data_IF_653191927924
#
_entry.id   IF_653191927924
#
_cell.length_a   1.000
_cell.length_b   1.000
_cell.length_c   1.000
_cell.angle_alpha   90.00
_cell.angle_beta   90.00
_cell.angle_gamma   90.00
#
_symmetry.space_group_name_H-M   'P 1'
#
loop_
_entity.id
_entity.type
_entity.pdbx_description
1 polymer ?
#
# COMPACT_ATOMS: atom_id res chain seq x y z
N UNK A 1 6.20 -14.27 -14.02
CA UNK A 1 7.04 -13.41 -14.07
C UNK A 1 6.91 -12.73 -15.73
N UNK A 2 7.19 -11.72 -15.80
CA UNK A 2 7.02 -10.82 -17.50
C UNK A 2 7.78 -11.17 -18.00
N UNK A 3 7.59 -11.49 -19.06
CA UNK A 3 8.65 -11.99 -20.56
C UNK A 3 10.04 -11.57 -20.62
N UNK A 4 10.58 -9.96 -19.77
CA UNK A 4 11.89 -9.20 -20.45
C UNK A 4 12.82 -10.42 -18.84
N UNK A 5 11.82 -10.53 -18.01
CA UNK A 5 12.77 -11.46 -16.82
C UNK A 5 13.09 -12.61 -17.17
N UNK A 6 12.20 -13.31 -18.01
CA UNK A 6 12.04 -14.80 -17.62
C UNK A 6 13.24 -14.74 -19.36
N UNK A 7 13.35 -13.45 -20.60
CA UNK A 7 14.42 -13.93 -20.95
C UNK A 7 15.58 -13.16 -20.81
N UNK A 8 15.61 -12.92 -19.72
CA UNK A 8 17.43 -12.54 -19.15
C UNK A 8 17.71 -13.91 -18.09
N UNK A 9 16.42 -14.41 -17.49
CA UNK A 9 17.17 -15.82 -16.99
C UNK A 9 17.52 -16.90 -18.02
N UNK A 10 17.22 -16.93 -19.33
CA UNK A 10 16.96 -18.08 -20.05
C UNK A 10 18.51 -17.68 -20.93
N UNK A 11 18.65 -16.52 -21.03
CA UNK A 11 20.15 -15.45 -21.34
C UNK A 11 21.25 -15.97 -20.67
N UNK A 12 21.10 -15.76 -19.20
CA UNK A 12 22.27 -15.84 -18.35
C UNK A 12 22.32 -17.08 -17.78
N UNK A 13 23.37 -17.89 -17.91
CA UNK A 13 24.30 -18.95 -17.25
C UNK A 13 25.09 -18.74 -15.83
N UNK A 14 23.99 -18.79 -14.99
CA UNK A 14 24.69 -18.96 -13.59
C UNK A 14 24.23 -19.80 -12.97
N UNK A 15 24.55 -20.61 -12.20
CA UNK A 15 24.73 -22.03 -11.50
C UNK A 15 24.70 -21.93 -9.77
N UNK A 16 24.80 -20.74 -9.47
CA UNK A 16 25.25 -20.12 -8.06
C UNK A 16 24.38 -18.92 -7.91
N UNK A 17 22.91 -19.61 -6.95
CA UNK A 17 22.42 -18.30 -6.24
C UNK A 17 23.18 -16.82 -5.99
N UNK A 18 23.87 -16.77 -4.97
CA UNK A 18 24.46 -15.24 -4.75
C UNK A 18 24.57 -14.29 -6.18
N UNK A 19 25.04 -15.41 -7.72
CA UNK A 19 25.97 -14.64 -8.34
C UNK A 19 24.18 -14.47 -9.28
N UNK A 20 23.34 -15.16 -9.24
CA UNK A 20 22.05 -14.91 -10.16
C UNK A 20 21.79 -13.62 -9.39
N UNK A 21 21.70 -13.48 -8.27
CA UNK A 21 20.95 -12.50 -7.20
C UNK A 21 21.67 -10.97 -7.62
N UNK A 22 23.34 -11.19 -7.30
CA UNK A 22 23.92 -10.24 -8.11
C UNK A 22 23.17 -9.40 -9.25
N UNK A 23 23.20 -10.12 -10.06
CA UNK A 23 23.12 -9.63 -11.97
C UNK A 23 21.74 -9.38 -11.88
N UNK A 24 20.92 -9.86 -11.52
CA UNK A 24 19.50 -9.24 -11.14
C UNK A 24 19.24 -8.23 -10.73
N UNK A 25 19.97 -7.47 -9.45
CA UNK A 25 20.38 -6.30 -8.77
C UNK A 25 20.95 -5.91 -9.42
N UNK A 26 21.72 -5.38 -10.70
CA UNK A 26 22.75 -5.11 -11.47
C UNK A 26 21.83 -4.77 -12.82
N UNK A 27 20.80 -5.78 -13.29
CA UNK A 27 20.15 -5.05 -14.37
C UNK A 27 18.87 -4.60 -14.20
N UNK A 28 18.31 -4.92 -12.62
CA UNK A 28 16.96 -4.37 -12.82
C UNK A 28 17.22 -2.93 -11.54
N UNK A 29 17.73 -2.91 -11.30
CA UNK A 29 18.17 -1.91 -10.57
C UNK A 29 17.65 -0.48 -10.87
N UNK A 30 16.35 0.19 -10.24
CA UNK A 30 16.11 1.25 -10.58
C UNK A 30 17.01 2.38 -10.34
N UNK A 31 17.54 3.10 -11.43
CA UNK A 31 18.33 4.36 -11.30
C UNK A 31 18.20 5.07 -10.37
N UNK A 32 19.46 5.34 -9.06
CA UNK A 32 18.72 6.34 -8.25
C UNK A 32 18.57 7.60 -8.45
N UNK A 33 17.27 7.70 -8.25
CA UNK A 33 16.65 9.23 -8.08
C UNK A 33 17.44 10.47 -7.35
N UNK A 34 17.65 11.28 -7.49
CA UNK A 34 17.97 12.62 -6.20
C UNK A 34 17.10 12.77 -5.21
N UNK A 35 17.41 13.06 -4.26
CA UNK A 35 16.54 13.33 -3.15
C UNK A 35 15.43 14.32 -3.46
N UNK A 36 16.10 15.44 -3.97
CA UNK A 36 15.07 16.35 -4.33
C UNK A 36 13.77 15.85 -5.41
N UNK A 37 14.35 15.22 -6.43
CA UNK A 37 13.14 14.63 -7.09
C UNK A 37 12.41 13.85 -6.45
N UNK A 38 12.52 12.79 -5.46
CA UNK A 38 11.94 12.15 -5.02
C UNK A 38 10.74 12.73 -3.99
N UNK A 39 11.40 14.03 -3.48
CA UNK A 39 10.78 14.79 -2.52
C UNK A 39 9.22 15.81 -3.18
N UNK A 40 9.78 15.81 -4.95
CA UNK A 40 9.07 16.14 -5.84
C UNK A 40 7.42 15.63 -5.82
N UNK A 41 7.92 14.06 -6.70
CA UNK A 41 7.50 13.12 -6.93
C UNK A 41 6.19 12.84 -5.59
N UNK A 42 6.65 12.83 -4.38
CA UNK A 42 6.02 12.66 -2.83
C UNK A 42 4.83 13.76 -3.46
N UNK A 43 5.37 15.03 -3.10
CA UNK A 43 4.64 16.42 -3.11
C UNK A 43 3.50 16.27 -4.24
N UNK A 44 4.04 15.83 -5.57
CA UNK A 44 2.64 15.57 -6.62
C UNK A 44 1.92 14.65 -6.08
N UNK A 45 2.10 13.35 -5.71
CA UNK A 45 0.97 12.41 -5.88
C UNK A 45 0.18 12.71 -4.65
N UNK A 46 -1.29 13.05 -5.30
CA UNK A 46 -2.10 13.44 -4.59
C UNK A 46 -3.24 11.78 -4.77
N UNK A 47 -4.04 11.92 -3.33
CA UNK A 47 -4.90 10.67 -3.18
C UNK A 47 -5.91 10.94 -4.40
N UNK A 48 -5.94 9.89 -5.49
CA UNK A 48 -7.13 9.54 -6.21
C UNK A 48 -8.44 9.41 -5.15
N UNK A 49 -9.85 9.35 -6.09
CA UNK A 49 -11.18 9.56 -5.28
C UNK A 49 -11.46 7.97 -5.72
N UNK A 50 -10.52 6.84 -6.78
CA UNK A 50 -11.11 6.06 -7.30
C UNK A 50 -10.21 4.92 -6.06
N UNK A 51 -8.86 5.10 -6.06
CA UNK A 51 -8.15 4.27 -5.13
C UNK A 51 -8.47 4.18 -3.42
N UNK A 52 -8.27 3.13 -3.52
CA UNK A 52 -8.02 2.64 -1.29
C UNK A 52 -6.88 3.86 -0.99
N UNK A 53 -7.18 3.92 0.18
CA UNK A 53 -6.02 5.12 1.05
C UNK A 53 -5.02 3.88 1.75
N UNK A 54 -5.01 2.19 1.22
CA UNK A 54 -3.90 1.51 1.53
C UNK A 54 -3.41 0.95 0.27
N UNK A 55 -3.78 1.39 -1.13
CA UNK A 55 -3.29 1.75 -2.40
C UNK A 55 -2.51 2.63 -2.75
N UNK A 56 -2.65 4.00 -2.08
CA UNK A 56 -2.20 5.17 -2.12
C UNK A 56 -0.87 5.19 -1.14
N UNK A 57 -1.10 4.57 0.28
CA UNK A 57 0.18 4.44 0.92
C UNK A 57 0.83 3.52 0.33
N UNK A 58 0.73 2.07 -0.24
CA UNK A 58 1.80 1.41 -1.02
C UNK A 58 2.50 1.91 -2.16
N UNK A 59 1.70 3.05 -2.93
CA UNK A 59 2.46 4.25 -3.68
C UNK A 59 3.23 5.02 -3.27
N UNK A 60 2.64 5.73 -2.38
CA UNK A 60 3.93 6.66 -1.79
C UNK A 60 4.99 5.73 -0.77
N UNK A 61 4.99 4.81 -0.35
CA UNK A 61 5.85 4.13 -0.16
C UNK A 61 7.06 3.80 -1.08
N UNK A 62 6.14 3.01 -2.29
CA UNK A 62 7.24 2.71 -3.57
C UNK A 62 8.15 4.15 -3.71
N UNK A 63 7.72 4.89 -3.90
CA UNK A 63 8.17 6.24 -4.28
C UNK A 63 9.65 6.58 -2.97
N UNK A 64 9.27 6.51 -1.61
CA UNK A 64 10.10 6.65 -0.97
C UNK A 64 11.34 5.62 -0.82
N UNK A 65 11.08 4.25 -1.03
CA UNK A 65 11.85 3.69 -1.08
C UNK A 65 12.82 3.26 -2.24
N UNK A 66 12.75 4.44 -3.07
CA UNK A 66 13.92 4.78 -3.82
C UNK A 66 14.97 5.12 -3.67
N UNK A 67 14.92 6.18 -2.16
CA UNK A 67 15.81 7.02 -1.78
C UNK A 67 15.55 6.54 -0.26
N UNK A 68 16.49 7.27 1.09
CA UNK A 68 16.42 7.41 2.21
C UNK A 68 15.44 8.17 3.04
N UNK A 69 14.12 8.35 2.59
CA UNK A 69 13.36 9.39 3.08
C UNK A 69 12.78 9.11 4.29
N UNK A 70 12.94 10.01 5.32
CA UNK A 70 12.51 9.71 6.35
C UNK A 70 10.87 9.26 7.04
N UNK A 71 10.51 8.47 7.14
CA UNK A 71 8.91 8.19 7.91
C UNK A 71 8.19 9.33 8.11
N UNK A 72 8.21 10.41 9.15
CA UNK A 72 8.00 11.25 9.33
C UNK A 72 7.60 12.20 7.81
N UNK A 73 8.74 12.06 7.38
CA UNK A 73 8.17 12.79 5.97
C UNK A 73 7.64 12.29 4.86
N UNK A 74 7.73 10.97 4.84
CA UNK A 74 6.20 10.61 4.00
C UNK A 74 5.41 10.61 4.29
N UNK A 75 4.83 10.70 5.80
CA UNK A 75 3.51 10.99 6.36
C UNK A 75 2.84 12.17 6.27
N UNK A 76 3.59 13.29 6.62
CA UNK A 76 3.61 14.45 5.89
C UNK A 76 3.43 14.91 4.50
N UNK A 77 4.29 14.38 3.73
CA UNK A 77 3.26 14.41 2.09
C UNK A 77 2.34 12.99 2.11
N UNK A 78 2.11 12.31 2.52
CA UNK A 78 0.45 11.25 2.73
C UNK A 78 -0.57 12.50 3.04
N UNK A 79 -0.33 12.66 4.11
CA UNK A 79 -1.59 13.77 4.63
C UNK A 79 -1.40 15.33 4.04
N UNK A 80 -0.59 15.29 3.58
CA UNK A 80 -1.08 16.92 2.51
C UNK A 80 -1.87 15.93 1.22
N UNK A 81 -1.40 15.37 0.31
CA UNK A 81 -1.94 14.68 -0.39
C UNK A 81 -3.31 14.59 -0.33
N UNK A 82 -3.76 14.15 0.90
CA UNK A 82 -5.46 14.21 1.13
C UNK A 82 -6.39 15.24 0.99
N UNK A 83 -7.27 14.85 0.30
CA UNK A 83 -8.34 15.88 0.13
C UNK A 83 -9.39 15.79 1.35
N UNK A 84 -8.96 16.55 2.08
CA UNK A 84 -9.69 16.84 3.82
C UNK A 84 -9.83 17.97 4.18
N UNK A 85 -10.78 18.42 4.89
CA UNK A 85 -10.58 19.38 5.59
C UNK A 85 -9.29 19.74 6.62
N UNK A 86 -8.56 20.65 6.82
CA UNK A 86 -7.63 21.22 7.41
C UNK A 86 -7.67 19.93 8.99
N UNK A 87 -8.74 20.71 10.00
CA UNK A 87 -9.21 20.22 10.85
C UNK A 87 -8.66 18.39 11.43
N UNK A 88 -9.03 18.05 10.09
CA UNK A 88 -9.28 16.16 10.60
C UNK A 88 -7.81 15.79 9.81
N UNK A 89 -6.80 17.01 9.28
CA UNK A 89 -5.34 16.77 8.92
C UNK A 89 -4.45 16.91 9.99
N UNK A 90 -4.52 17.21 10.98
CA UNK A 90 -4.02 18.04 12.03
C UNK A 90 -3.52 16.90 13.20
N UNK A 91 -4.44 15.90 13.29
CA UNK A 91 -4.07 14.81 14.22
C UNK A 91 -3.20 14.02 13.44
N UNK A 92 -3.46 13.71 11.86
CA UNK A 92 -2.54 12.67 11.21
C UNK A 92 -1.03 13.33 11.04
N UNK A 93 -1.39 14.33 11.04
CA UNK A 93 0.16 15.06 10.94
C UNK A 93 1.38 14.12 12.44
N UNK A 94 0.48 13.84 13.46
CA UNK A 94 0.97 13.34 14.78
C UNK A 94 1.63 11.81 14.76
N UNK A 95 1.54 11.07 13.99
CA UNK A 95 1.37 10.21 13.56
C UNK A 95 2.59 9.58 13.50
N UNK A 96 3.44 8.06 14.19
CA UNK A 96 4.79 7.91 14.12
C UNK A 96 5.34 6.85 12.61
N UNK A 97 4.13 6.33 12.93
CA UNK A 97 3.87 4.67 12.12
C UNK A 97 3.15 5.11 10.79
N UNK A 98 3.45 4.33 9.98
CA UNK A 98 2.09 4.05 9.00
C UNK A 98 0.94 3.25 8.96
N UNK A 99 1.06 2.35 10.45
CA UNK A 99 0.43 1.54 10.73
C UNK A 99 -0.72 2.66 11.69
N UNK A 100 -0.63 3.20 12.50
CA UNK A 100 -0.82 4.31 12.96
C UNK A 100 -1.49 4.92 11.69
N UNK A 101 -0.88 5.82 11.22
CA UNK A 101 -1.86 6.57 10.12
C UNK A 101 -3.10 6.15 9.36
N UNK A 102 -3.01 4.90 9.15
CA UNK A 102 -3.63 4.00 9.27
C UNK A 102 -5.14 3.92 9.57
N UNK A 103 -5.31 3.40 10.34
CA UNK A 103 -6.05 3.60 11.89
C UNK A 103 -6.59 4.40 11.77
N UNK A 104 -5.84 5.69 12.13
CA UNK A 104 -6.42 7.01 12.58
C UNK A 104 -7.11 7.61 11.28
N UNK A 105 -7.10 7.02 9.81
CA UNK A 105 -7.55 7.94 8.68
C UNK A 105 -9.16 6.73 8.86
N UNK A 106 -9.02 5.53 9.32
CA UNK A 106 -9.83 4.44 8.84
C UNK A 106 -11.25 5.38 9.88
N UNK A 107 -11.02 5.48 11.17
CA UNK A 107 -11.67 6.16 12.12
C UNK A 107 -11.79 7.75 11.72
N UNK A 108 -11.61 8.47 10.95
CA UNK A 108 -11.95 9.50 11.07
C UNK A 108 -12.87 9.79 9.42
N UNK A 109 -12.70 8.70 8.70
CA UNK A 109 -13.59 8.56 7.48
C UNK A 109 -14.46 8.09 7.75
N UNK A 110 -14.62 7.17 9.24
CA UNK A 110 -16.26 6.47 9.78
C UNK A 110 -17.00 7.63 10.21
N UNK A 111 -15.90 8.50 10.87
CA UNK A 111 -16.75 9.81 11.21
C UNK A 111 -17.04 10.51 10.41
N UNK A 112 -16.45 10.75 9.39
CA UNK A 112 -17.04 12.00 8.20
C UNK A 112 -18.52 11.44 7.35
N UNK A 113 -18.38 9.79 7.24
CA UNK A 113 -19.53 8.97 7.20
C UNK A 113 -20.66 9.19 8.19
N UNK A 114 -20.72 8.85 9.04
CA UNK A 114 -21.32 9.11 10.46
C UNK A 114 -22.30 10.73 10.28
N UNK A 115 -21.28 11.64 10.36
CA UNK A 115 -21.58 13.26 10.30
C UNK A 115 -22.52 13.80 8.64
N UNK A 116 -22.33 12.69 7.54
CA UNK A 116 -23.35 13.31 6.86
C UNK A 116 -24.17 13.13 6.73
N UNK A 117 -25.86 13.66 7.13
CA UNK A 117 -27.07 13.42 6.78
C UNK A 117 -27.36 12.81 6.17
N UNK A 118 -27.85 11.11 6.52
CA UNK A 118 -28.27 10.21 5.62
C UNK A 118 -29.99 11.63 4.34
N UNK A 119 -29.22 11.59 3.41
CA UNK A 119 -30.50 12.48 2.30
C UNK A 119 -31.41 11.46 2.09
N UNK A 120 -32.82 11.85 2.53
CA UNK A 120 -33.85 11.21 1.55
C UNK A 120 -33.39 11.29 0.28
N UNK A 121 -33.56 10.13 -0.48
CA UNK A 121 -33.13 10.47 -1.96
C UNK A 121 -34.35 11.36 -2.53
N UNK A 122 -34.09 12.12 -3.14
CA UNK A 122 -34.36 13.13 -4.29
C UNK A 122 -33.83 13.52 -5.10
N UNK A 123 -34.00 12.59 -6.40
CA UNK A 123 -33.37 12.54 -7.63
C UNK A 123 -33.45 14.09 -7.56
N UNK A 124 -31.66 14.73 -7.68
CA UNK A 124 -31.40 16.05 -8.14
C UNK A 124 -29.22 15.68 -8.81
N UNK A 125 -29.60 16.39 -10.06
CA UNK A 125 -28.85 16.18 -10.89
C UNK A 125 -27.03 16.79 -10.33
N UNK A 126 -27.23 16.74 -8.87
CA UNK A 126 -25.40 16.70 -8.22
C UNK A 126 -25.12 16.03 -8.16
N UNK A 127 -23.70 15.62 -8.74
CA UNK A 127 -22.87 14.29 -8.75
C UNK A 127 -22.77 13.80 -6.90
N UNK A 128 -22.90 12.84 -6.14
CA UNK A 128 -23.03 12.61 -5.09
C UNK A 128 -21.44 12.63 -4.65
N UNK A 129 -20.72 12.72 -3.95
CA UNK A 129 -19.24 13.08 -3.05
C UNK A 129 -19.50 11.26 -2.87
N UNK A 130 -18.70 10.31 -3.35
CA UNK A 130 -19.01 8.83 -3.69
C UNK A 130 -18.66 8.71 -2.21
N UNK A 131 -19.79 7.98 -1.39
CA UNK A 131 -19.58 6.96 -0.23
C UNK A 131 -18.38 5.70 -0.76
N UNK A 132 -17.76 5.94 -0.04
CA UNK A 132 -16.83 4.65 0.28
C UNK A 132 -17.51 4.11 0.61
N UNK A 133 -17.61 2.74 -1.18
CA UNK A 133 -18.13 1.31 -1.17
C UNK A 133 -17.44 0.72 -0.36
N UNK A 134 -17.71 -0.21 0.72
CA UNK A 134 -16.83 -1.03 1.24
C UNK A 134 -16.78 -2.10 0.44
N UNK A 135 -15.50 -1.98 -0.09
CA UNK A 135 -14.51 -3.24 -0.48
C UNK A 135 -14.43 -4.13 0.27
N UNK A 136 -15.63 -4.73 0.79
CA UNK A 136 -15.41 -6.12 1.85
C UNK A 136 -14.19 -6.95 1.10
N UNK A 137 -12.96 -7.22 0.84
CA UNK A 137 -12.06 -8.09 0.41
C UNK A 137 -12.36 -8.83 2.37
N UNK A 138 -12.60 -9.92 2.16
CA UNK A 138 -12.35 -10.60 3.23
C UNK A 138 -10.76 -10.77 3.43
N UNK A 139 -10.18 -10.13 4.92
CA UNK A 139 -8.71 -10.58 4.77
C UNK A 139 -9.72 -12.67 5.47
N UNK A 140 -8.75 -13.14 4.36
CA UNK A 140 -8.44 -14.59 4.89
C UNK A 140 -7.73 -14.85 6.30
N UNK A 141 -8.57 -15.22 7.16
CA UNK A 141 -8.40 -15.71 8.70
C UNK A 141 -7.28 -16.32 8.44
N UNK A 142 -6.06 -15.96 8.84
CA UNK A 142 -5.21 -16.85 9.02
C UNK A 142 -5.40 -17.74 10.31
N UNK A 143 -6.17 -18.86 10.32
CA UNK A 143 -6.38 -19.22 11.27
C UNK A 143 -5.78 -20.68 11.32
N UNK A 144 -4.92 -21.41 12.18
CA UNK A 144 -4.24 -22.36 12.66
C UNK A 144 -3.67 -23.32 11.99
N UNK A 145 -2.16 -22.99 12.08
CA UNK A 145 -1.49 -24.59 12.07
C UNK A 145 -2.03 -25.33 13.30
N UNK A 146 -2.76 -26.42 12.85
CA UNK A 146 -3.08 -27.61 13.82
C UNK A 146 -2.03 -28.81 13.13
N UNK A 147 -0.70 -28.91 13.80
CA UNK A 147 -0.67 -30.21 13.63
C UNK A 147 -1.44 -31.45 13.00
N UNK A 148 -1.16 -31.87 12.14
CA UNK A 148 -1.32 -33.30 11.24
C UNK A 148 -0.42 -33.98 12.19
N UNK A 149 -1.29 -35.08 12.86
CA UNK A 149 -0.68 -36.17 13.54
C UNK A 149 -0.40 -37.42 12.61
N UNK A 150 0.70 -37.86 12.91
CA UNK A 150 1.15 -38.84 12.45
C UNK A 150 0.44 -40.68 12.50
N UNK A 151 -0.79 -40.53 11.59
CA UNK A 151 -0.85 -42.02 12.00
C UNK A 151 -0.25 -43.26 11.80
N UNK A 152 0.07 -44.58 12.25
CA UNK A 152 0.58 -45.57 11.99
C UNK A 152 -0.15 -46.44 11.27
N UNK A 153 0.87 -47.89 10.90
CA UNK A 153 -0.19 -48.91 10.73
C UNK A 153 -0.92 -48.92 9.26
N UNK A 154 0.06 -49.80 8.33
CA UNK A 154 -0.64 -51.21 8.70
C UNK A 154 0.88 -52.03 7.98
N UNK A 155 0.77 -52.89 8.73
CA UNK A 155 1.62 -54.13 9.05
C UNK A 155 2.21 -54.94 7.92
N UNK A 156 3.34 -55.72 7.64
CA UNK A 156 3.80 -55.99 6.59
C UNK A 156 2.93 -57.69 6.49
N UNK A 157 2.91 -58.69 4.91
CA UNK A 157 3.85 -60.06 5.22
C UNK A 157 3.98 -60.14 3.38
#
# INVERSE_FOLDING_TARGET
>A
MTNTAQLFLESTHVFEYAELKKLLEEEFKCDYKCSADIHTELRERRKSKQESFHEYMLQMNKIAAIGDIDTQSVIRYVVDGLQMKSDFKYTLYSCKSFRELQEQYEVRTEKYIQTVPKRRIIASTVDPPIIYERIAKPLQSVSAVTRVDICPEIVQQ
#
